data_IF_436528029915
#
_entry.id   IF_436528029915
#
_cell.length_a   1.000
_cell.length_b   1.000
_cell.length_c   1.000
_cell.angle_alpha   90.00
_cell.angle_beta   90.00
_cell.angle_gamma   90.00
#
_symmetry.space_group_name_H-M   'P 1'
#
loop_
_entity.id
_entity.type
_entity.pdbx_description
1 polymer ?
#
# COMPACT_ATOMS: atom_id res chain seq x y z
N UNK A 1 2.46 -0.16 35.27
CA UNK A 1 3.08 0.36 34.91
C UNK A 1 3.16 2.04 35.17
N UNK A 2 3.92 2.80 35.69
CA UNK A 2 3.76 4.04 35.66
C UNK A 2 4.05 4.30 34.38
N UNK A 3 3.03 5.10 33.77
CA UNK A 3 3.22 6.03 32.22
C UNK A 3 3.44 7.32 32.77
N UNK A 4 4.92 7.59 32.55
CA UNK A 4 5.54 8.64 32.41
C UNK A 4 4.81 9.84 32.35
N UNK A 5 4.67 10.94 32.30
CA UNK A 5 4.49 11.55 31.32
C UNK A 5 4.76 12.58 30.42
N UNK A 6 4.92 12.74 29.26
CA UNK A 6 5.32 13.31 27.78
C UNK A 6 6.00 14.50 28.31
N UNK A 7 7.38 14.50 28.11
CA UNK A 7 8.00 15.80 28.39
C UNK A 7 7.59 16.59 27.10
N UNK A 8 7.22 17.85 26.99
CA UNK A 8 6.41 18.53 25.93
C UNK A 8 7.86 18.39 24.85
N UNK A 9 8.80 19.72 25.35
CA UNK A 9 10.23 19.67 25.02
C UNK A 9 10.64 18.65 24.12
N UNK A 10 10.60 17.26 24.79
CA UNK A 10 11.10 16.57 23.62
C UNK A 10 10.02 15.86 22.68
N UNK A 11 8.63 16.22 22.73
CA UNK A 11 7.81 15.96 21.73
C UNK A 11 7.55 17.18 20.74
N UNK A 12 7.78 18.50 20.89
CA UNK A 12 8.24 19.48 20.17
C UNK A 12 9.70 19.01 19.24
N UNK A 13 10.57 18.91 19.84
CA UNK A 13 11.71 18.49 19.42
C UNK A 13 11.91 16.74 18.33
N UNK A 14 10.91 16.02 18.44
CA UNK A 14 10.50 15.01 17.78
C UNK A 14 9.84 15.20 16.42
N UNK A 15 8.69 16.24 17.03
CA UNK A 15 8.12 16.60 15.32
C UNK A 15 9.18 17.59 14.63
N UNK A 16 9.69 18.45 15.19
CA UNK A 16 10.95 19.65 14.56
C UNK A 16 11.76 18.60 13.03
N UNK A 17 12.15 17.33 14.26
CA UNK A 17 13.28 16.70 13.55
C UNK A 17 12.36 15.89 12.10
N UNK A 18 11.27 15.03 12.63
CA UNK A 18 10.48 14.44 11.53
C UNK A 18 9.81 15.21 10.26
N UNK A 19 9.82 16.73 10.87
CA UNK A 19 9.07 17.25 9.69
C UNK A 19 10.24 17.76 8.62
N UNK A 20 11.71 18.24 9.18
CA UNK A 20 12.98 18.39 8.52
C UNK A 20 12.91 17.33 7.61
N UNK A 21 12.48 15.96 7.83
CA UNK A 21 12.95 14.62 7.04
C UNK A 21 12.00 14.63 5.96
N UNK A 22 10.69 14.76 6.23
CA UNK A 22 9.25 14.81 5.45
C UNK A 22 9.60 16.47 4.96
N UNK A 23 10.20 17.18 4.82
CA UNK A 23 10.33 18.38 3.65
C UNK A 23 10.88 17.41 2.79
N UNK A 24 12.53 17.07 2.86
CA UNK A 24 13.24 16.23 2.02
C UNK A 24 12.05 15.00 1.21
N UNK A 25 11.38 14.63 1.78
CA UNK A 25 10.43 13.86 0.88
C UNK A 25 9.76 14.67 0.30
N UNK A 26 9.05 15.42 0.54
CA UNK A 26 7.95 16.25 -0.45
C UNK A 26 9.07 16.77 -1.55
N UNK A 27 10.28 17.29 -1.14
CA UNK A 27 11.24 17.94 -2.25
C UNK A 27 11.41 16.50 -3.50
N UNK A 28 11.67 15.66 -3.09
CA UNK A 28 11.58 13.98 -4.29
C UNK A 28 10.56 13.82 -4.60
N UNK A 29 9.36 13.54 -3.96
CA UNK A 29 8.31 13.76 -4.67
C UNK A 29 7.70 14.52 -5.47
N UNK A 30 8.22 16.09 -5.73
CA UNK A 30 8.11 17.11 -6.55
C UNK A 30 9.29 16.55 -8.19
N UNK A 31 10.44 16.52 -7.10
CA UNK A 31 11.49 16.34 -8.37
C UNK A 31 10.81 15.15 -9.55
N UNK A 32 10.51 14.11 -8.66
CA UNK A 32 10.11 13.16 -9.63
C UNK A 32 8.85 12.83 -9.97
N UNK A 33 7.99 13.74 -9.57
CA UNK A 33 6.72 14.01 -10.28
C UNK A 33 7.23 15.32 -11.60
N UNK A 34 8.20 16.22 -11.35
CA UNK A 34 8.32 16.64 -12.38
C UNK A 34 9.55 16.15 -13.78
N UNK A 35 10.59 15.34 -13.40
CA UNK A 35 10.72 14.86 -14.35
C UNK A 35 10.21 13.04 -14.69
N UNK A 36 9.85 12.34 -14.11
CA UNK A 36 8.65 10.76 -14.62
C UNK A 36 7.34 10.80 -14.47
N UNK A 37 6.73 11.69 -14.13
CA UNK A 37 5.19 12.35 -14.32
C UNK A 37 4.48 10.95 -13.21
N UNK A 38 5.44 10.60 -11.92
CA UNK A 38 4.71 10.01 -11.23
C UNK A 38 4.81 10.55 -9.78
N UNK A 39 3.16 10.44 -9.51
CA UNK A 39 2.64 11.49 -8.56
C UNK A 39 1.85 10.85 -7.14
N UNK A 40 2.85 9.82 -7.14
CA UNK A 40 2.70 8.95 -5.55
C UNK A 40 4.19 7.70 -5.47
N UNK A 41 5.27 7.99 -4.72
CA UNK A 41 6.13 7.34 -4.36
C UNK A 41 6.13 6.37 -3.70
N UNK A 42 5.31 6.94 -2.30
CA UNK A 42 5.51 6.29 -0.83
C UNK A 42 4.58 5.06 -0.61
N UNK A 43 3.31 5.10 -1.39
CA UNK A 43 2.77 4.18 -0.81
C UNK A 43 2.74 2.79 -1.45
N UNK A 44 1.83 2.20 -1.17
CA UNK A 44 1.34 0.85 -1.89
C UNK A 44 2.90 -0.15 -1.86
N UNK A 45 3.63 0.06 -1.82
CA UNK A 45 4.95 -0.90 -1.69
C UNK A 45 5.53 -0.15 -3.19
N UNK A 46 5.45 0.79 -3.72
CA UNK A 46 5.86 1.97 -5.33
C UNK A 46 7.49 1.68 -4.87
N UNK A 47 7.60 1.86 -3.86
CA UNK A 47 9.57 1.91 -3.94
C UNK A 47 10.02 0.55 -4.48
N UNK A 48 9.51 -0.92 -4.30
CA UNK A 48 9.96 -1.64 -5.09
C UNK A 48 9.55 -1.66 -6.30
N UNK A 49 8.61 -1.11 -7.02
CA UNK A 49 8.22 -0.74 -8.50
C UNK A 49 9.66 0.05 -9.17
N UNK A 50 9.98 1.27 -8.46
CA UNK A 50 11.10 2.30 -8.71
C UNK A 50 12.30 0.97 -8.81
N UNK A 51 12.68 0.42 -7.67
CA UNK A 51 13.89 -0.68 -7.73
C UNK A 51 14.03 -1.79 -8.43
N UNK A 52 12.91 -2.51 -9.32
CA UNK A 52 12.70 -2.93 -10.24
C UNK A 52 13.09 -2.18 -11.65
N UNK A 53 12.23 -1.06 -11.71
CA UNK A 53 12.44 -0.34 -13.28
C UNK A 53 14.26 0.43 -13.48
N UNK A 54 14.74 0.77 -11.85
CA UNK A 54 16.16 0.89 -11.74
C UNK A 54 16.91 -0.09 -12.53
N UNK A 55 16.82 -1.22 -11.65
CA UNK A 55 17.79 -2.83 -12.00
C UNK A 55 17.46 -2.76 -14.00
N UNK A 56 16.18 -3.12 -14.08
CA UNK A 56 15.71 -3.06 -15.42
C UNK A 56 16.32 -1.97 -16.78
N UNK A 57 16.53 -0.92 -16.26
CA UNK A 57 16.89 0.60 -17.16
C UNK A 57 14.97 0.63 -17.70
N UNK A 58 13.75 0.28 -16.92
CA UNK A 58 13.03 0.62 -17.37
C UNK A 58 12.31 2.11 -17.02
N UNK A 59 11.56 2.79 -17.60
CA UNK A 59 10.63 4.13 -17.37
C UNK A 59 9.29 3.42 -16.56
N UNK A 60 9.48 4.49 -15.70
CA UNK A 60 7.52 4.08 -15.43
C UNK A 60 7.08 5.14 -16.02
N UNK A 61 5.77 3.72 -16.11
CA UNK A 61 4.33 4.45 -15.82
C UNK A 61 3.51 5.27 -15.41
N UNK A 62 3.43 6.62 -15.57
CA UNK A 62 2.41 7.63 -14.69
C UNK A 62 0.82 6.61 -14.70
N UNK A 63 0.73 6.64 -12.93
CA UNK A 63 -0.40 6.16 -13.18
C UNK A 63 -0.66 5.47 -11.65
N UNK A 64 -1.72 4.90 -10.91
CA UNK A 64 -2.03 4.31 -9.75
C UNK A 64 -2.74 3.02 -9.93
N UNK A 65 -2.52 2.45 -8.83
CA UNK A 65 -2.69 0.56 -8.55
C UNK A 65 -3.60 0.23 -9.80
N UNK A 66 -3.20 -0.76 -10.54
CA UNK A 66 -3.62 -1.23 -11.80
C UNK A 66 -3.72 -0.76 -13.15
N UNK A 67 -2.69 0.50 -13.25
CA UNK A 67 -1.93 1.00 -14.27
C UNK A 67 -0.34 -0.15 -14.66
N UNK A 68 0.18 -0.43 -15.87
CA UNK A 68 1.23 -0.84 -15.62
C UNK A 68 2.21 -0.14 -15.23
N UNK A 69 3.40 -1.16 -14.96
CA UNK A 69 4.66 -0.56 -13.99
C UNK A 69 5.67 0.23 -14.43
N UNK A 70 6.43 -0.19 -15.88
CA UNK A 70 7.01 0.45 -16.35
C UNK A 70 7.30 -0.29 -17.84
N UNK A 71 8.14 0.51 -18.81
CA UNK A 71 8.11 0.51 -19.72
C UNK A 71 10.26 0.82 -20.47
N UNK A 72 9.97 -0.22 -21.23
CA UNK A 72 11.88 -0.12 -21.91
C UNK A 72 11.90 1.20 -23.16
N UNK A 73 12.98 0.90 -23.60
CA UNK A 73 13.33 1.58 -24.48
C UNK A 73 12.32 1.63 -26.12
N UNK A 74 11.93 0.14 -26.54
CA UNK A 74 11.05 -0.05 -27.20
C UNK A 74 9.67 0.24 -27.04
N UNK A 75 9.53 1.22 -26.15
CA UNK A 75 8.00 1.26 -25.63
C UNK A 75 7.03 -0.06 -25.59
N UNK A 76 7.88 -1.27 -25.04
CA UNK A 76 7.14 -2.10 -24.62
C UNK A 76 6.76 -2.47 -23.12
N UNK A 77 5.57 -2.66 -22.30
CA UNK A 77 4.98 -2.00 -21.37
C UNK A 77 5.42 -3.52 -20.71
N UNK A 78 5.57 -3.39 -19.30
CA UNK A 78 6.14 -4.12 -18.28
C UNK A 78 4.87 -4.18 -16.78
N UNK A 79 4.06 -5.48 -16.20
CA UNK A 79 4.05 -5.29 -15.39
C UNK A 79 4.74 -6.19 -13.95
N UNK A 80 5.16 -5.25 -12.75
CA UNK A 80 5.70 -5.89 -12.10
C UNK A 80 4.85 -6.63 -10.85
N UNK A 81 5.66 -7.81 -10.16
CA UNK A 81 4.89 -8.55 -8.88
C UNK A 81 6.47 -8.44 -7.98
N UNK A 82 6.05 -8.49 -6.59
CA UNK A 82 7.38 -8.29 -5.95
C UNK A 82 6.94 -9.38 -4.65
N UNK A 83 8.09 -9.89 -4.56
CA UNK A 83 7.96 -10.60 -3.01
C UNK A 83 9.54 -10.19 -2.44
N UNK A 84 9.61 -9.36 -0.93
CA UNK A 84 11.14 -9.63 -0.53
C UNK A 84 11.06 -10.42 0.15
N UNK A 85 12.66 -10.95 0.84
CA UNK A 85 13.48 -11.55 0.82
C UNK A 85 13.00 -12.10 2.88
N UNK A 86 12.86 -10.95 3.18
CA UNK A 86 12.12 -10.71 4.78
C UNK A 86 10.76 -11.56 4.56
N UNK A 87 9.87 -11.56 3.20
CA UNK A 87 8.51 -11.48 3.70
C UNK A 87 7.95 -13.15 3.91
N UNK A 88 7.39 -13.01 5.20
CA UNK A 88 6.50 -14.44 5.41
C UNK A 88 6.11 -15.25 4.32
N UNK A 89 5.66 -14.71 3.02
CA UNK A 89 5.22 -16.03 1.92
C UNK A 89 6.41 -15.22 0.42
N UNK A 90 6.53 -16.55 -0.11
CA UNK A 90 7.95 -16.15 -1.12
C UNK A 90 7.21 -16.62 -2.40
N UNK A 91 5.99 -16.49 -2.41
CA UNK A 91 5.12 -15.79 -3.54
C UNK A 91 5.17 -15.06 -4.31
N UNK A 92 3.71 -14.60 -5.46
CA UNK A 92 3.79 -13.51 -6.21
C UNK A 92 2.19 -13.36 -6.21
N UNK A 93 1.50 -12.68 -5.34
CA UNK A 93 0.06 -12.94 -5.39
C UNK A 93 -0.64 -11.80 -6.60
N UNK A 94 -1.66 -12.40 -7.40
CA UNK A 94 -2.78 -12.29 -8.02
C UNK A 94 -3.80 -11.40 -7.36
N UNK A 95 -3.58 -10.25 -6.72
CA UNK A 95 -5.10 -10.16 -6.24
C UNK A 95 -6.26 -9.69 -6.43
N UNK A 96 -7.50 -10.12 -6.26
CA UNK A 96 -9.02 -9.77 -6.76
C UNK A 96 -9.09 -10.04 -8.17
N UNK A 97 -8.72 -10.76 -8.71
CA UNK A 97 -8.35 -11.97 -10.27
C UNK A 97 -9.55 -11.89 -11.26
N UNK A 98 -10.02 -11.06 -11.92
CA UNK A 98 -11.01 -11.28 -13.30
C UNK A 98 -11.00 -11.14 -14.75
N UNK A 99 -11.39 -12.41 -14.99
CA UNK A 99 -11.09 -12.24 -16.86
C UNK A 99 -10.65 -11.30 -17.31
N UNK A 100 -11.10 -10.23 -17.17
CA UNK A 100 -10.92 -8.90 -17.40
C UNK A 100 -9.31 -8.51 -17.00
N UNK A 101 -9.16 -8.80 -16.05
CA UNK A 101 -7.53 -8.66 -15.03
C UNK A 101 -6.84 -9.54 -15.76
N UNK A 102 -6.78 -10.68 -16.08
CA UNK A 102 -5.79 -11.60 -16.71
C UNK A 102 -5.72 -11.28 -18.27
N UNK A 103 -6.85 -11.28 -18.83
CA UNK A 103 -6.77 -10.84 -19.50
C UNK A 103 -5.93 -9.37 -20.18
N UNK A 104 -5.81 -8.90 -19.60
CA UNK A 104 -5.33 -7.30 -19.77
C UNK A 104 -3.53 -8.16 -19.87
N UNK A 105 -3.08 -8.92 -19.35
CA UNK A 105 -1.77 -9.30 -19.15
C UNK A 105 -1.30 -9.82 -20.69
N UNK A 106 -2.09 -10.03 -21.63
CA UNK A 106 -1.90 -10.49 -23.08
C UNK A 106 -1.70 -8.64 -23.47
N UNK A 107 -1.58 -7.63 -23.13
CA UNK A 107 -1.19 -6.89 -23.90
C UNK A 107 0.23 -6.21 -23.22
N UNK A 108 0.56 -6.99 -22.23
CA UNK A 108 2.11 -6.19 -22.09
C UNK A 108 2.92 -7.33 -22.27
N UNK A 109 4.53 -6.92 -22.33
CA UNK A 109 5.66 -7.73 -23.08
C UNK A 109 5.66 -8.96 -22.13
N UNK A 110 5.89 -8.52 -20.89
CA UNK A 110 6.46 -9.54 -19.44
C UNK A 110 5.69 -8.92 -18.36
N UNK A 111 5.39 -10.17 -17.46
CA UNK A 111 5.22 -9.65 -16.26
C UNK A 111 6.35 -10.01 -15.74
N UNK A 112 7.32 -9.55 -14.90
CA UNK A 112 8.06 -9.60 -14.09
C UNK A 112 7.99 -10.18 -12.89
N UNK A 113 8.59 -11.10 -12.40
CA UNK A 113 8.31 -11.58 -10.98
C UNK A 113 9.62 -11.38 -10.42
N UNK A 114 9.72 -10.32 -9.28
CA UNK A 114 11.08 -10.07 -9.01
C UNK A 114 10.96 -10.36 -7.54
N UNK A 115 12.18 -10.93 -7.33
CA UNK A 115 12.74 -11.32 -5.95
C UNK A 115 13.56 -9.75 -5.27
N UNK A 116 13.36 -8.84 -4.36
CA UNK A 116 13.91 -8.30 -3.27
C UNK A 116 14.72 -8.79 -2.49
N UNK A 117 15.83 -8.27 -2.60
CA UNK A 117 16.79 -9.27 -1.25
C UNK A 117 16.74 -7.72 -0.29
N UNK A 118 15.81 -7.84 0.65
CA UNK A 118 15.76 -6.32 1.43
C UNK A 118 16.39 -6.63 2.76
N UNK A 119 17.38 -7.37 2.96
CA UNK A 119 18.05 -7.96 4.21
C UNK A 119 19.45 -6.56 4.44
N UNK A 120 19.69 -6.41 3.39
CA UNK A 120 20.92 -5.13 3.12
C UNK A 120 20.00 -3.49 3.27
N UNK A 121 21.16 -2.67 3.56
CA UNK A 121 20.72 -1.18 3.58
C UNK A 121 20.21 -0.53 2.03
N UNK A 122 20.56 -1.10 1.57
CA UNK A 122 19.85 -0.68 0.07
C UNK A 122 19.19 -2.05 -0.45
N UNK A 123 17.79 -1.95 -0.58
CA UNK A 123 17.43 -3.01 -0.80
C UNK A 123 17.37 -3.41 -2.82
N UNK A 124 17.82 -4.36 -3.34
CA UNK A 124 17.77 -4.09 -4.76
C UNK A 124 17.43 -5.25 -5.17
N UNK A 125 17.27 -5.61 -6.37
CA UNK A 125 16.08 -7.09 -7.45
C UNK A 125 17.56 -8.22 -7.59
N UNK A 126 17.43 -8.76 -6.85
CA UNK A 126 18.93 -10.07 -6.82
C UNK A 126 18.50 -10.74 -8.31
N UNK A 127 17.34 -11.00 -8.23
CA UNK A 127 17.10 -12.06 -9.35
C UNK A 127 14.92 -12.16 -9.88
N UNK A 128 14.63 -12.49 -11.28
CA UNK A 128 13.78 -12.08 -11.61
C UNK A 128 13.15 -13.76 -12.44
N UNK A 129 11.87 -13.63 -12.48
CA UNK A 129 11.38 -14.30 -14.17
C UNK A 129 10.96 -13.15 -14.91
N UNK A 130 11.34 -13.13 -16.19
CA UNK A 130 10.52 -12.77 -17.41
C UNK A 130 9.54 -13.14 -18.14
N UNK A 131 8.44 -13.62 -17.59
CA UNK A 131 7.13 -14.33 -18.35
C UNK A 131 6.26 -13.46 -19.62
N UNK A 132 6.40 -14.50 -20.70
CA UNK A 132 5.82 -13.55 -21.78
C UNK A 132 4.05 -12.90 -21.08
N UNK A 133 3.52 -12.23 -21.52
CA UNK A 133 1.99 -11.37 -20.55
C UNK A 133 1.09 -12.79 -21.13
N UNK A 134 1.16 -12.86 -22.85
CA UNK A 134 0.41 -13.91 -22.84
C UNK A 134 0.29 -15.47 -22.03
N UNK A 135 1.56 -16.00 -22.02
CA UNK A 135 2.19 -16.73 -21.37
C UNK A 135 1.11 -17.14 -19.73
N UNK A 136 1.76 -16.25 -19.40
CA UNK A 136 1.17 -16.30 -17.67
C UNK A 136 -0.44 -15.99 -17.67
N UNK A 137 -0.88 -14.72 -18.80
CA UNK A 137 -2.62 -14.82 -19.15
C UNK A 137 -2.89 -15.98 -18.97
N UNK A 138 -2.49 -16.92 -20.13
CA UNK A 138 -3.16 -18.57 -20.18
C UNK A 138 -2.94 -19.17 -19.00
N UNK A 139 -1.60 -19.14 -18.05
CA UNK A 139 -1.59 -19.91 -16.89
C UNK A 139 -2.69 -19.51 -16.06
N UNK A 140 -2.69 -18.36 -15.29
CA UNK A 140 -3.92 -17.93 -14.47
C UNK A 140 -5.25 -17.99 -15.43
N UNK A 141 -5.29 -17.89 -16.41
CA UNK A 141 -7.36 -18.34 -17.09
C UNK A 141 -7.07 -19.93 -16.64
N UNK A 142 -6.32 -20.90 -16.71
CA UNK A 142 -6.36 -22.18 -16.89
C UNK A 142 -6.14 -22.19 -15.22
N UNK A 143 -5.15 -21.80 -14.09
CA UNK A 143 -5.02 -22.06 -12.59
C UNK A 143 -6.48 -21.53 -11.90
N UNK A 144 -7.16 -20.48 -12.47
CA UNK A 144 -8.40 -19.67 -11.56
C UNK A 144 -9.70 -20.14 -11.38
N UNK A 145 -10.10 -21.43 -12.98
CA UNK A 145 -10.99 -22.14 -13.59
C UNK A 145 -10.94 -22.92 -11.80
N UNK A 146 -10.52 -23.19 -11.19
CA UNK A 146 -11.04 -24.34 -9.68
C UNK A 146 -11.16 -23.52 -8.69
N UNK A 147 -10.43 -22.45 -8.38
CA UNK A 147 -10.19 -21.33 -7.34
C UNK A 147 -11.54 -20.86 -7.00
N UNK A 148 -11.88 -21.29 -5.83
CA UNK A 148 -13.47 -20.97 -5.08
C UNK A 148 -13.22 -20.20 -4.07
N UNK A 149 -12.25 -19.62 -3.56
CA UNK A 149 -11.85 -18.45 -2.62
C UNK A 149 -12.65 -17.21 -2.92
N UNK A 150 -12.95 -16.58 -2.32
CA UNK A 150 -13.72 -15.52 -2.27
C UNK A 150 -13.05 -14.17 -2.67
N UNK A 151 -11.86 -14.16 -2.35
CA UNK A 151 -11.21 -12.62 -2.55
C UNK A 151 -10.47 -12.81 -4.07
N UNK A 152 -10.46 -13.97 -4.77
CA UNK A 152 -9.86 -14.39 -5.70
C UNK A 152 -8.34 -13.77 -5.97
N UNK A 153 -7.80 -14.67 -5.30
CA UNK A 153 -6.47 -14.67 -4.76
C UNK A 153 -5.77 -15.78 -5.38
N UNK A 154 -4.80 -15.88 -6.28
CA UNK A 154 -3.89 -16.96 -6.38
C UNK A 154 -2.43 -16.40 -6.44
N UNK A 155 -1.60 -17.00 -5.80
CA UNK A 155 -0.04 -17.45 -5.59
C UNK A 155 0.93 -17.97 -6.85
N UNK A 156 1.39 -17.23 -7.51
CA UNK A 156 2.76 -18.07 -8.49
C UNK A 156 3.74 -18.20 -7.34
N UNK A 157 4.06 -19.34 -7.59
CA UNK A 157 5.45 -19.72 -7.21
C UNK A 157 7.09 -19.82 -7.98
N UNK A 158 7.74 -20.05 -7.21
CA UNK A 158 9.18 -20.14 -8.21
C UNK A 158 8.96 -21.25 -9.20
N UNK A 159 8.36 -21.87 -8.18
CA UNK A 159 9.23 -23.92 -8.85
C UNK A 159 7.64 -23.79 -9.93
N UNK A 160 6.63 -23.11 -10.02
CA UNK A 160 5.29 -22.99 -11.13
C UNK A 160 5.67 -22.16 -12.29
N UNK A 161 6.87 -21.53 -12.45
CA UNK A 161 7.12 -20.64 -13.35
C UNK A 161 8.14 -21.52 -13.64
N UNK A 162 8.68 -21.78 -13.22
CA UNK A 162 9.92 -23.13 -13.46
C UNK A 162 9.73 -24.44 -13.99
N UNK A 163 9.19 -25.11 -13.37
CA UNK A 163 8.40 -26.50 -13.87
C UNK A 163 6.93 -26.02 -14.82
N UNK A 164 6.37 -25.53 -14.92
CA UNK A 164 4.78 -25.31 -15.68
C UNK A 164 5.32 -24.31 -16.81
N UNK A 165 6.00 -23.32 -16.30
CA UNK A 165 5.81 -21.86 -17.79
C UNK A 165 7.32 -22.47 -18.71
N UNK A 166 8.36 -23.43 -18.06
CA UNK A 166 9.43 -23.73 -18.40
C UNK A 166 10.32 -22.49 -18.56
N UNK A 167 10.11 -21.74 -17.61
CA UNK A 167 10.69 -19.84 -17.97
C UNK A 167 11.91 -20.16 -16.38
N UNK A 168 13.26 -19.60 -16.83
CA UNK A 168 14.19 -19.85 -15.98
C UNK A 168 14.35 -18.16 -15.09
N UNK A 169 14.76 -18.48 -14.16
CA UNK A 169 14.96 -17.84 -13.34
C UNK A 169 16.60 -16.61 -13.81
N UNK A 170 16.27 -15.27 -13.98
CA UNK A 170 17.26 -14.67 -14.08
C UNK A 170 17.95 -14.12 -13.03
N UNK A 171 19.12 -13.86 -12.88
CA UNK A 171 20.21 -13.27 -12.27
C UNK A 171 21.12 -12.07 -12.38
N UNK A 172 20.76 -11.05 -11.37
CA UNK A 172 21.68 -9.78 -11.96
C UNK A 172 22.70 -10.10 -11.11
N UNK A 173 23.70 -9.44 -11.43
CA UNK A 173 24.52 -8.77 -10.48
C UNK A 173 23.91 -7.14 -10.40
N UNK A 174 24.12 -6.67 -8.81
CA UNK A 174 22.74 -5.55 -8.67
C UNK A 174 23.49 -4.34 -9.56
N UNK A 175 23.15 -3.49 -10.23
CA UNK A 175 23.08 -2.69 -11.23
C UNK A 175 22.78 -1.42 -10.80
N UNK A 176 23.59 -0.62 -9.52
CA UNK A 176 23.56 0.22 -8.56
C UNK A 176 23.41 1.62 -9.38
N UNK A 177 23.34 1.67 -10.99
CA UNK A 177 23.61 2.74 -11.52
C UNK A 177 22.53 3.08 -12.39
N UNK A 178 20.97 2.54 -12.41
CA UNK A 178 19.99 2.69 -13.03
C UNK A 178 19.43 4.28 -12.75
N UNK A 179 18.60 4.63 -13.84
CA UNK A 179 18.05 6.28 -14.18
C UNK A 179 17.45 6.54 -12.45
N UNK A 180 17.17 6.04 -11.37
CA UNK A 180 16.62 6.36 -10.63
C UNK A 180 17.27 6.52 -8.90
N UNK A 181 18.31 5.78 -9.27
CA UNK A 181 19.56 5.36 -8.12
C UNK A 181 19.88 6.41 -7.24
N UNK A 182 19.97 7.75 -7.55
CA UNK A 182 19.88 9.22 -6.44
C UNK A 182 18.81 9.37 -5.87
N UNK A 183 17.73 9.25 -6.35
CA UNK A 183 16.27 9.15 -5.41
C UNK A 183 15.90 8.40 -4.57
N UNK A 184 16.40 6.81 -4.90
CA UNK A 184 16.43 5.66 -4.10
C UNK A 184 17.59 5.93 -3.01
N UNK A 185 18.26 6.01 -3.09
CA UNK A 185 19.39 6.63 -2.16
C UNK A 185 18.70 7.71 -1.25
N UNK A 186 18.88 8.36 -1.36
CA UNK A 186 17.95 9.52 -0.80
C UNK A 186 17.13 8.95 0.15
N UNK A 187 15.63 8.58 -1.03
CA UNK A 187 14.36 7.96 0.20
C UNK A 187 14.87 7.13 1.33
N UNK A 188 15.35 5.89 1.06
CA UNK A 188 16.15 5.35 2.00
C UNK A 188 16.90 5.73 2.99
N UNK A 189 17.52 6.42 2.76
CA UNK A 189 18.46 7.35 3.91
C UNK A 189 17.45 8.16 4.55
N UNK A 190 16.81 8.43 4.30
CA UNK A 190 15.70 9.59 5.00
C UNK A 190 14.91 8.83 5.47
N UNK A 191 14.11 7.56 4.87
CA UNK A 191 13.13 6.78 5.95
C UNK A 191 13.46 5.81 7.16
N UNK A 192 14.75 5.55 6.97
CA UNK A 192 15.47 4.84 7.69
C UNK A 192 15.72 5.79 8.98
N UNK A 193 16.15 6.84 8.98
CA UNK A 193 15.92 8.08 9.70
C UNK A 193 14.47 8.27 10.80
N UNK A 194 13.73 8.62 9.90
CA UNK A 194 12.54 8.69 10.40
C UNK A 194 11.51 7.42 11.26
N UNK A 195 12.05 5.81 10.57
CA UNK A 195 12.21 5.29 11.09
C UNK A 195 12.55 4.97 12.45
N UNK A 196 13.69 5.12 12.31
CA UNK A 196 14.63 5.22 13.36
C UNK A 196 14.16 6.12 15.20
N UNK A 197 13.76 7.32 14.67
CA UNK A 197 13.25 8.49 15.19
C UNK A 197 11.85 8.06 15.71
N UNK A 198 10.36 7.55 15.16
CA UNK A 198 9.34 7.41 15.11
C UNK A 198 9.52 5.55 15.65
N UNK A 199 10.49 5.10 15.93
CA UNK A 199 10.76 3.96 16.38
C UNK A 199 9.51 2.94 16.01
N UNK A 200 9.35 3.14 14.32
CA UNK A 200 8.31 1.76 13.43
C UNK A 200 9.06 1.25 12.18
N UNK A 201 8.63 0.58 11.58
CA UNK A 201 9.54 0.09 10.34
C UNK A 201 8.69 -0.41 9.36
N UNK A 202 9.09 -0.33 8.01
CA UNK A 202 8.62 -0.61 6.76
C UNK A 202 7.72 0.37 6.77
N UNK A 203 7.91 1.65 7.18
CA UNK A 203 6.74 3.02 6.58
C UNK A 203 6.67 3.45 5.19
N UNK A 204 7.73 2.41 3.83
CA UNK A 204 7.33 2.60 2.35
C UNK A 204 6.54 1.23 2.02
N UNK A 205 5.97 0.74 3.29
CA UNK A 205 5.02 -0.45 2.53
C UNK A 205 3.37 -0.03 3.22
N UNK A 206 2.22 -0.16 1.97
CA UNK A 206 0.74 -0.18 2.02
C UNK A 206 0.79 1.68 2.43
N UNK A 207 0.30 2.03 3.37
CA UNK A 207 0.11 4.02 3.73
C UNK A 207 0.71 3.97 5.16
N UNK A 208 1.17 3.09 5.18
CA UNK A 208 1.82 3.55 6.79
C UNK A 208 2.90 4.85 7.21
N UNK A 209 3.92 5.11 5.66
CA UNK A 209 4.23 6.56 5.71
C UNK A 209 2.90 7.52 6.31
N UNK A 210 1.63 7.80 5.17
CA UNK A 210 1.07 8.99 6.02
C UNK A 210 0.34 8.25 7.62
N UNK A 211 -0.02 7.25 7.78
CA UNK A 211 -0.10 6.95 9.10
C UNK A 211 0.54 7.55 10.14
N UNK A 212 1.97 7.21 9.93
CA UNK A 212 2.84 8.54 10.82
C UNK A 212 2.56 9.81 10.58
N UNK A 213 2.41 10.31 9.61
CA UNK A 213 2.30 11.55 9.43
C UNK A 213 1.03 12.04 10.16
N UNK A 214 0.49 11.87 9.96
CA UNK A 214 -0.91 11.67 10.95
C UNK A 214 -1.24 11.77 12.20
N UNK A 215 -0.49 10.16 12.83
CA UNK A 215 -0.19 10.24 14.27
C UNK A 215 0.32 11.38 14.96
N UNK A 216 1.74 11.88 13.75
CA UNK A 216 2.89 12.94 14.43
C UNK A 216 1.51 14.15 14.97
N UNK A 217 0.92 14.24 13.77
CA UNK A 217 -0.12 15.62 13.87
C UNK A 217 -0.88 15.42 15.02
N UNK A 218 -1.31 14.32 15.24
CA UNK A 218 -2.93 13.93 16.20
C UNK A 218 -1.72 14.04 18.04
N UNK A 219 -0.61 13.67 18.03
CA UNK A 219 0.00 13.41 18.89
C UNK A 219 0.19 12.04 19.36
N UNK A 220 -0.37 10.83 18.19
CA UNK A 220 -0.37 9.90 18.50
C UNK A 220 0.88 8.68 18.02
N UNK A 221 1.04 7.75 18.53
CA UNK A 221 2.05 7.22 18.21
C UNK A 221 1.60 5.99 17.23
N UNK A 222 2.28 5.71 16.50
CA UNK A 222 1.32 4.02 15.71
C UNK A 222 2.65 3.43 16.10
N UNK A 223 1.47 2.08 15.78
CA UNK A 223 1.85 0.37 16.52
C UNK A 223 2.40 -0.24 15.13
N UNK A 224 3.01 -1.41 15.63
CA UNK A 224 3.48 -2.23 14.22
C UNK A 224 2.62 -3.08 14.10
N UNK A 225 2.83 -3.44 12.68
CA UNK A 225 1.67 -3.91 12.16
C UNK A 225 1.50 -5.76 13.09
N UNK A 226 2.06 -6.21 13.76
CA UNK A 226 1.42 -7.05 15.01
C UNK A 226 0.55 -6.54 15.72
N UNK A 227 0.46 -5.62 15.82
CA UNK A 227 -0.77 -5.14 17.11
C UNK A 227 -2.02 -5.19 16.31
N UNK A 228 -2.95 -4.54 17.23
CA UNK A 228 -4.16 -4.69 16.60
C UNK A 228 -4.23 -3.52 15.88
N UNK A 229 -4.21 -2.69 16.71
CA UNK A 229 -4.63 -1.56 16.29
C UNK A 229 -3.46 -0.77 15.64
N UNK A 230 -4.17 0.97 15.32
CA UNK A 230 -3.01 1.53 14.08
C UNK A 230 -1.89 2.25 14.88
N UNK A 231 -2.65 3.27 15.89
CA UNK A 231 -2.03 3.85 16.66
C UNK A 231 -2.37 3.92 18.04
N UNK A 232 -1.81 4.74 19.33
CA UNK A 232 -2.06 4.66 20.49
C UNK A 232 -1.79 6.35 20.60
N UNK A 233 -2.91 6.57 21.63
CA UNK A 233 -2.05 8.18 22.55
C UNK A 233 -1.09 8.10 24.03
N UNK A 234 -0.65 8.85 24.60
CA UNK A 234 -0.42 9.06 25.63
C UNK A 234 -1.06 8.49 26.83
N UNK A 235 -2.15 8.57 26.88
CA UNK A 235 -3.45 8.31 27.83
C UNK A 235 -3.66 6.37 27.49
N UNK A 236 -3.01 5.70 26.81
CA UNK A 236 -3.46 4.41 26.28
C UNK A 236 -4.71 4.28 25.26
N UNK A 237 -5.06 5.11 25.16
CA UNK A 237 -6.45 4.87 24.25
C UNK A 237 -5.80 4.44 22.66
N UNK A 238 -6.22 3.72 21.89
CA UNK A 238 -6.26 3.11 21.03
C UNK A 238 -6.95 3.59 19.70
N UNK A 239 -6.75 3.92 18.39
CA UNK A 239 -6.75 4.45 17.15
C UNK A 239 -6.87 3.08 15.95
N UNK A 240 -7.89 3.90 15.04
CA UNK A 240 -7.77 3.06 13.50
C UNK A 240 -7.89 3.86 12.74
N UNK A 241 -7.10 3.73 11.90
CA UNK A 241 -6.65 5.35 10.49
C UNK A 241 -7.12 4.36 9.43
N UNK A 242 -7.78 4.91 8.36
CA UNK A 242 -8.16 5.31 7.34
C UNK A 242 -7.57 6.28 6.05
N UNK A 243 -6.32 6.20 5.39
CA UNK A 243 -6.21 7.49 4.68
C UNK A 243 -7.06 7.13 3.34
N UNK A 244 -7.60 7.86 2.30
CA UNK A 244 -7.74 7.94 0.99
C UNK A 244 -7.06 9.52 0.15
N UNK A 245 -7.45 9.36 -1.23
CA UNK A 245 -7.10 10.02 -1.88
C UNK A 245 -7.89 11.48 -2.23
N UNK A 246 -9.48 10.78 -2.09
CA UNK A 246 -10.37 11.33 -2.30
C UNK A 246 -11.47 11.24 -0.94
N UNK A 247 -12.35 12.05 -0.70
CA UNK A 247 -13.63 11.81 0.38
C UNK A 247 -14.53 10.62 0.09
N UNK A 248 -13.69 9.67 0.45
CA UNK A 248 -14.53 8.14 0.36
C UNK A 248 -13.11 7.10 0.83
N UNK A 249 -13.29 6.69 1.82
CA UNK A 249 -12.67 5.88 2.75
C UNK A 249 -12.58 4.36 2.37
N UNK A 250 -11.62 3.44 2.05
CA UNK A 250 -12.91 2.16 1.99
C UNK A 250 -12.38 1.05 2.98
N UNK A 251 -13.43 0.72 3.22
CA UNK A 251 -13.33 -0.95 4.28
C UNK A 251 -13.31 -2.01 3.69
N UNK A 252 -12.67 -2.81 3.80
CA UNK A 252 -12.13 -4.04 3.30
C UNK A 252 -12.56 -5.26 4.37
N UNK A 253 -13.30 -6.30 3.96
CA UNK A 253 -12.73 -7.62 4.93
C UNK A 253 -13.90 -7.43 5.92
N UNK A 254 -15.08 -6.79 6.01
CA UNK A 254 -15.84 -5.98 7.34
C UNK A 254 -16.51 -7.20 8.03
N UNK A 255 -15.76 -8.54 8.72
CA UNK A 255 -16.03 -9.49 9.29
C UNK A 255 -16.76 -8.67 10.97
N UNK A 256 -17.56 -9.70 11.18
CA UNK A 256 -17.99 -9.41 12.51
C UNK A 256 -16.38 -8.78 13.82
N UNK A 257 -15.31 -9.84 13.83
CA UNK A 257 -14.31 -10.20 14.10
C UNK A 257 -13.70 -8.29 13.88
N UNK A 258 -13.73 -8.07 12.68
CA UNK A 258 -12.96 -6.70 12.30
C UNK A 258 -13.95 -5.38 12.68
N UNK A 259 -15.73 -5.46 12.73
CA UNK A 259 -16.36 -4.82 13.57
C UNK A 259 -15.79 -4.45 15.09
N UNK A 260 -16.17 -5.80 15.95
CA UNK A 260 -15.70 -5.99 16.94
C UNK A 260 -14.36 -5.54 17.49
N UNK A 261 -13.67 -4.73 16.66
CA UNK A 261 -12.03 -4.66 16.85
C UNK A 261 -11.97 -3.26 17.00
N UNK A 262 -12.74 -2.24 16.18
CA UNK A 262 -13.44 -1.41 15.88
C UNK A 262 -13.70 -0.24 16.77
N UNK A 263 -14.89 -1.30 17.62
CA UNK A 263 -15.46 -0.72 18.75
C UNK A 263 -14.74 -0.78 20.16
N UNK A 264 -13.34 -1.19 19.83
CA UNK A 264 -12.79 -1.56 21.08
C UNK A 264 -11.76 0.46 21.05
N UNK A 265 -11.48 0.61 19.80
CA UNK A 265 -10.74 2.58 19.41
C UNK A 265 -11.83 3.23 20.20
N UNK A 266 -10.80 4.11 20.63
CA UNK A 266 -11.34 5.71 21.29
C UNK A 266 -12.17 6.30 19.90
N UNK A 267 -11.83 6.42 18.80
CA UNK A 267 -12.19 6.85 17.79
C UNK A 267 -11.66 5.95 16.14
N UNK A 268 -12.00 6.15 15.12
CA UNK A 268 -11.89 5.90 13.70
C UNK A 268 -11.18 6.79 13.15
N UNK A 269 -10.39 7.90 12.65
CA UNK A 269 -9.55 8.73 12.08
C UNK A 269 -9.53 8.29 10.33
N UNK A 270 -10.07 9.25 10.01
CA UNK A 270 -10.09 9.40 8.33
C UNK A 270 -9.75 10.40 8.04
N UNK A 271 -8.64 10.03 7.26
CA UNK A 271 -7.84 11.36 6.55
C UNK A 271 -8.27 11.47 4.94
N UNK A 272 -7.92 12.48 4.68
CA UNK A 272 -7.54 12.88 3.18
C UNK A 272 -6.12 13.19 2.59
N UNK A 273 -5.26 12.98 1.99
CA UNK A 273 -4.16 13.50 1.59
C UNK A 273 -4.18 13.38 0.36
N UNK A 274 -3.22 14.27 -0.26
CA UNK A 274 -2.48 14.77 -1.56
C UNK A 274 -1.25 14.40 -1.67
N UNK A 275 -1.72 13.35 -2.46
CA UNK A 275 -0.12 12.43 -2.69
C UNK A 275 0.76 12.63 -3.35
N UNK A 276 0.62 13.65 -4.87
CA UNK A 276 1.49 14.12 -5.64
C UNK A 276 1.96 15.48 -4.36
N UNK A 277 1.23 16.12 -3.50
CA UNK A 277 1.82 17.46 -2.74
C UNK A 277 2.54 17.07 -1.77
N UNK A 278 2.40 15.63 -1.40
CA UNK A 278 2.89 14.99 0.07
C UNK A 278 2.30 15.64 0.94
N UNK A 279 0.60 16.18 0.72
CA UNK A 279 0.25 16.95 1.95
C UNK A 279 -1.09 15.92 2.97
N UNK A 280 -1.24 16.42 4.51
CA UNK A 280 -2.27 15.97 4.72
C UNK A 280 -3.61 16.96 4.74
N UNK A 281 -4.56 17.13 3.84
CA UNK A 281 -5.93 17.78 3.35
C UNK A 281 -6.56 17.85 4.54
N UNK A 282 -7.23 17.20 4.90
CA UNK A 282 -8.37 16.99 6.05
C UNK A 282 -7.90 15.80 7.00
N UNK A 283 -8.48 15.95 8.32
CA UNK A 283 -8.74 14.93 8.94
C UNK A 283 -10.05 14.94 9.78
N UNK A 284 -11.11 13.82 9.68
CA UNK A 284 -12.04 13.77 10.43
C UNK A 284 -11.54 12.80 11.26
N UNK A 285 -12.49 12.81 12.71
CA UNK A 285 -12.68 11.84 13.80
C UNK A 285 -14.03 11.25 14.28
N UNK A 286 -14.48 10.12 13.79
CA UNK A 286 -15.75 9.59 14.21
C UNK A 286 -15.92 8.57 14.92
N UNK A 287 -17.03 8.25 15.91
CA UNK A 287 -17.11 7.24 16.89
C UNK A 287 -17.21 5.85 16.46
N UNK A 288 -16.68 5.28 17.02
CA UNK A 288 -16.35 3.46 16.36
C UNK A 288 -17.93 3.18 16.62
N UNK A 289 -18.94 3.20 17.10
CA UNK A 289 -20.34 3.00 17.26
C UNK A 289 -20.78 3.39 15.72
N UNK A 290 -20.68 4.39 15.72
CA UNK A 290 -21.62 5.10 14.23
C UNK A 290 -20.99 4.76 13.22
N UNK A 291 -19.12 4.74 13.08
CA UNK A 291 -18.62 4.31 12.09
C UNK A 291 -19.69 2.66 11.86
N UNK A 292 -19.57 1.85 12.95
CA UNK A 292 -19.64 0.42 12.33
C UNK A 292 -21.36 0.11 12.29
N UNK A 293 -21.79 1.19 13.21
CA UNK A 293 -23.41 0.72 12.47
C UNK A 293 -23.73 1.32 11.08
N UNK A 294 -23.12 2.23 10.65
CA UNK A 294 -22.83 2.87 9.32
C UNK A 294 -22.22 2.12 8.33
N UNK A 295 -21.41 0.88 8.63
CA UNK A 295 -20.69 0.45 7.85
C UNK A 295 -21.55 -0.77 7.44
N UNK A 296 -22.39 -1.42 8.67
CA UNK A 296 -23.38 -2.56 8.47
C UNK A 296 -24.23 -1.96 7.84
N UNK A 297 -25.01 -0.66 7.87
CA UNK A 297 -26.19 -0.24 7.21
C UNK A 297 -25.75 -0.31 5.23
N UNK A 298 -24.87 0.05 5.29
CA UNK A 298 -23.70 0.21 3.76
C UNK A 298 -23.74 -1.42 3.54
N UNK A 299 -23.50 -2.28 4.31
CA UNK A 299 -22.88 -3.70 3.30
C UNK A 299 -24.99 -4.46 3.58
N UNK A 300 -25.68 -3.99 4.34
CA UNK A 300 -26.99 -4.86 3.89
C UNK A 300 -27.44 -4.06 2.80
N UNK A 301 -27.31 -2.57 2.01
CA UNK A 301 -27.84 -1.93 1.25
C UNK A 301 -26.88 -2.72 -0.31
N UNK A 302 -25.56 -2.94 0.23
CA UNK A 302 -25.00 -3.55 -1.06
C UNK A 302 -25.52 -5.03 -1.49
N UNK A 303 -25.75 -6.03 -0.41
CA UNK A 303 -26.57 -6.91 -0.07
C UNK A 303 -27.86 -6.84 -1.11
N UNK A 304 -28.61 -6.20 -0.84
CA UNK A 304 -29.95 -5.82 -1.04
C UNK A 304 -29.73 -5.76 -2.80
N UNK A 305 -28.97 -4.61 -3.56
CA UNK A 305 -28.50 -4.13 -4.66
C UNK A 305 -27.95 -5.26 -5.22
N UNK A 306 -27.21 -6.16 -4.97
CA UNK A 306 -26.16 -7.24 -5.66
C UNK A 306 -27.73 -8.66 -5.78
N UNK A 307 -28.46 -8.62 -4.70
CA UNK A 307 -29.46 -9.54 -5.00
C UNK A 307 -30.38 -9.32 -6.29
N UNK A 308 -30.54 -7.66 -6.33
CA UNK A 308 -31.71 -7.36 -7.02
C UNK A 308 -30.79 -7.49 -8.94
N UNK A 309 -29.33 -7.43 -8.74
CA UNK A 309 -29.04 -7.60 -10.04
C UNK A 309 -27.83 -9.07 -10.38
N UNK A 310 -28.78 -10.28 -9.84
CA UNK A 310 -28.75 -11.22 -9.85
C UNK A 310 -26.68 -11.41 -9.56
N UNK A 311 -26.18 -10.81 -8.88
CA UNK A 311 -24.66 -10.77 -8.70
C UNK A 311 -24.11 -11.13 -7.45
N UNK A 312 -23.16 -11.92 -7.63
CA UNK A 312 -22.79 -12.58 -5.93
C UNK A 312 -21.88 -11.25 -5.36
N UNK A 313 -22.03 -11.69 -3.81
CA UNK A 313 -21.04 -10.34 -3.01
C UNK A 313 -20.08 -11.24 -2.59
N UNK A 314 -18.83 -10.91 -3.79
CA UNK A 314 -17.72 -11.54 -3.45
C UNK A 314 -16.66 -11.01 -2.36
N UNK A 315 -16.86 -9.73 -1.75
CA UNK A 315 -15.86 -9.03 -0.57
C UNK A 315 -16.64 -8.34 0.27
N UNK A 316 -17.00 -8.67 1.25
CA UNK A 316 -17.28 -7.15 2.56
C UNK A 316 -16.96 -5.98 2.57
N UNK A 317 -16.78 -5.28 1.44
CA UNK A 317 -16.40 -3.89 1.55
C UNK A 317 -17.34 -3.17 0.81
N UNK A 318 -17.45 -1.83 1.86
CA UNK A 318 -17.35 -0.81 1.27
C UNK A 318 -17.16 0.74 1.42
N UNK A 319 -17.50 1.61 0.89
CA UNK A 319 -16.95 2.67 1.25
C UNK A 319 -17.86 3.60 2.24
N UNK A 320 -17.46 4.61 3.19
CA UNK A 320 -17.38 5.65 4.19
C UNK A 320 -17.32 7.14 2.92
N UNK A 321 -18.49 7.69 2.33
CA UNK A 321 -18.46 8.85 1.75
C UNK A 321 -18.32 10.45 2.73
N UNK A 322 -18.10 11.18 2.04
CA UNK A 322 -18.01 12.83 3.27
C UNK A 322 -19.89 12.83 3.17
N UNK A 323 -20.78 12.57 2.57
CA UNK A 323 -21.99 12.64 3.17
C UNK A 323 -22.33 11.25 4.00
N UNK A 324 -21.44 10.22 4.26
CA UNK A 324 -21.50 9.29 5.54
C UNK A 324 -20.67 9.63 6.93
N UNK A 325 -20.29 10.67 6.67
CA UNK A 325 -19.23 11.51 7.59
C UNK A 325 -20.47 12.15 8.45
N UNK A 326 -21.41 12.90 7.70
CA UNK A 326 -21.93 13.58 8.09
C UNK A 326 -23.44 13.26 9.21
N UNK A 327 -23.51 11.83 8.41
CA UNK A 327 -24.58 11.14 9.08
C UNK A 327 -24.39 10.75 10.63
N UNK A 328 -22.82 10.33 10.57
CA UNK A 328 -22.31 10.08 11.82
C UNK A 328 -21.73 10.88 13.04
N UNK A 329 -22.29 12.25 12.35
CA UNK A 329 -21.71 13.25 13.16
C UNK A 329 -19.80 13.25 13.28
N UNK A 330 -19.42 12.85 12.17
CA UNK A 330 -17.74 13.05 12.19
C UNK A 330 -17.36 14.48 12.59
N UNK A 331 -16.05 14.37 13.20
CA UNK A 331 -15.79 15.77 13.73
C UNK A 331 -14.32 16.17 12.49
N UNK A 332 -14.30 17.37 12.09
CA UNK A 332 -13.40 17.81 11.42
C UNK A 332 -12.72 18.42 11.90
N UNK A 333 -11.03 17.96 12.41
CA UNK A 333 -9.98 18.20 13.22
C UNK A 333 -8.93 18.65 12.72
N UNK A 334 -8.63 18.88 11.13
CA UNK A 334 -8.02 19.24 10.82
C UNK A 334 -8.39 19.51 9.02
#
# INVERSE_FOLDING_TARGET
MKVEASDPDKTMEYKNKITELVNELVQIQNEFFELFGVNDIYSNSKIFEIIIANELHHNLIPGHSGSRNGRDENRDEYEYKHYKETSSNHTWTFNDFSDTTIEKLNSVKAVVFAHINDLCDKPFMDWCFIVPGELISKYLKEKTIKIINKRKMINVSPHQIEKELDIKKNSFESNLRGGYDKWLNRILVITKQIEKIAKVKDILTSNKCWELLIAIKLGHKVLTEQAAHDAIDDEGNYYEYKVSKTFSWNFQDISDNVLNKYLKDKAIILAVVDKQKFEIVKIYKALPKLVVSRLREKLKEKFKRFAVQGKELRRLQVSLSIRDLEKIDAIEIL
#
